data_IF_260072957266
#
_entry.id   IF_260072957266
#
_cell.length_a   1.000
_cell.length_b   1.000
_cell.length_c   1.000
_cell.angle_alpha   90.00
_cell.angle_beta   90.00
_cell.angle_gamma   90.00
#
_symmetry.space_group_name_H-M   'P 1'
#
loop_
_entity.id
_entity.type
_entity.pdbx_description
1 polymer ?
#
# COMPACT_ATOMS: atom_id res chain seq x y z
N UNK A 1 29.25 -8.82 23.39
CA UNK A 1 28.54 -7.55 22.92
C UNK A 1 27.83 -8.30 21.28
N UNK A 2 26.62 -7.49 21.36
CA UNK A 2 25.69 -7.15 20.32
C UNK A 2 24.37 -8.54 21.05
N UNK A 3 23.73 -7.42 21.70
CA UNK A 3 22.08 -8.39 22.27
C UNK A 3 21.09 -7.47 22.09
N UNK A 4 21.25 -6.55 21.08
CA UNK A 4 20.24 -5.21 20.30
C UNK A 4 19.69 -5.46 19.19
N UNK A 5 20.11 -6.47 18.55
CA UNK A 5 19.71 -6.75 16.83
C UNK A 5 17.94 -7.22 17.09
N UNK A 6 17.11 -6.09 16.25
CA UNK A 6 15.68 -6.81 16.39
C UNK A 6 14.60 -6.52 17.14
N UNK A 7 15.06 -5.55 18.44
CA UNK A 7 13.97 -4.51 19.03
C UNK A 7 13.17 -4.38 19.12
N UNK A 8 12.83 -3.60 17.73
CA UNK A 8 11.91 -3.02 17.13
C UNK A 8 10.84 -3.81 16.18
N UNK A 9 11.51 -4.65 15.74
CA UNK A 9 11.21 -5.18 14.38
C UNK A 9 9.50 -5.85 14.59
N UNK A 10 8.69 -5.54 14.21
CA UNK A 10 7.39 -6.27 14.30
C UNK A 10 6.91 -6.83 12.88
N UNK A 11 6.37 -8.14 13.12
CA UNK A 11 5.76 -8.94 12.54
C UNK A 11 4.87 -8.42 11.15
N UNK A 12 5.39 -8.03 9.82
CA UNK A 12 3.84 -7.72 9.03
C UNK A 12 2.92 -8.88 8.62
N UNK A 13 2.31 -8.61 8.71
CA UNK A 13 0.92 -9.64 7.95
C UNK A 13 -0.08 -8.89 7.62
N UNK A 14 -0.38 -9.53 5.72
CA UNK A 14 -1.54 -8.65 4.99
C UNK A 14 -2.53 -9.74 4.53
N UNK A 15 -3.68 -9.34 3.95
CA UNK A 15 -4.65 -10.35 3.73
C UNK A 15 -5.06 -10.19 2.44
N UNK A 16 -5.94 -11.35 2.22
CA UNK A 16 -6.35 -11.34 0.81
C UNK A 16 -6.93 -10.17 0.26
N UNK A 17 -6.15 -9.55 -0.79
CA UNK A 17 -7.60 -8.24 -1.06
C UNK A 17 -6.38 -6.99 -0.97
N UNK A 18 -6.12 -6.80 0.01
CA UNK A 18 -4.99 -6.26 0.71
C UNK A 18 -3.90 -5.47 -0.58
N UNK A 19 -4.14 -4.06 -0.54
CA UNK A 19 -3.61 -3.14 -1.79
C UNK A 19 -1.94 -2.79 -0.73
N UNK A 20 -1.41 -3.12 -1.78
CA UNK A 20 0.04 -2.74 -1.37
C UNK A 20 1.18 -2.23 -2.65
N UNK A 21 2.62 -1.66 -1.20
CA UNK A 21 3.70 -1.38 -2.77
C UNK A 21 4.13 -2.36 -2.47
N UNK A 22 4.87 -2.68 -3.74
CA UNK A 22 6.19 -3.74 -3.74
C UNK A 22 7.66 -3.30 -3.65
N UNK A 23 8.77 -4.07 -3.02
CA UNK A 23 10.30 -3.15 -3.47
C UNK A 23 10.61 -3.90 -5.14
N UNK A 24 10.84 -3.30 -6.34
CA UNK A 24 11.38 -3.79 -7.25
C UNK A 24 12.32 -2.78 -7.35
N UNK A 25 13.14 -3.64 -8.46
CA UNK A 25 14.78 -3.13 -8.74
C UNK A 25 14.07 -1.79 -9.33
N UNK A 26 14.71 -0.03 -9.47
CA UNK A 26 14.34 0.82 -10.19
C UNK A 26 15.27 0.49 -11.66
N UNK A 27 13.99 0.46 -12.73
CA UNK A 27 15.04 0.64 -14.31
C UNK A 27 15.75 1.22 -14.66
N UNK A 28 15.68 2.99 -13.80
CA UNK A 28 17.16 3.92 -13.79
C UNK A 28 18.76 3.40 -13.60
N UNK A 29 18.60 2.51 -12.22
CA UNK A 29 19.49 2.13 -11.62
C UNK A 29 19.27 1.08 -10.93
N UNK A 30 20.38 0.01 -11.56
CA UNK A 30 20.63 -1.17 -11.11
C UNK A 30 20.66 -1.52 -9.49
N UNK A 31 21.05 -0.77 -9.15
CA UNK A 31 21.54 -0.96 -7.40
C UNK A 31 20.43 -0.56 -6.99
N UNK A 32 19.68 0.22 -6.88
CA UNK A 32 18.17 1.18 -6.29
C UNK A 32 17.26 0.04 -6.51
N UNK A 33 16.34 0.24 -5.57
CA UNK A 33 14.89 -0.67 -5.18
C UNK A 33 13.97 0.64 -5.25
N UNK A 34 12.96 0.65 -5.65
CA UNK A 34 12.07 1.56 -5.22
C UNK A 34 10.75 0.62 -4.75
N UNK A 35 9.94 1.32 -4.28
CA UNK A 35 8.51 0.96 -3.70
C UNK A 35 7.62 1.66 -4.68
N UNK A 36 7.22 0.14 -5.49
CA UNK A 36 6.11 0.58 -6.95
C UNK A 36 4.54 -0.18 -6.53
N UNK A 37 3.52 0.69 -7.31
CA UNK A 37 2.49 0.09 -6.51
C UNK A 37 1.47 1.16 -7.29
N UNK A 38 -0.19 0.92 -7.27
CA UNK A 38 -0.77 -0.41 -6.26
C UNK A 38 -0.41 -1.27 -6.82
N UNK A 39 -0.27 -2.72 -5.98
CA UNK A 39 -0.50 -4.37 -6.14
C UNK A 39 -1.71 -4.88 -4.58
N UNK A 40 -2.20 -6.43 -5.67
CA UNK A 40 -3.05 -6.22 -4.92
C UNK A 40 -2.91 -8.50 -4.15
N UNK A 41 -2.71 -7.78 -3.02
CA UNK A 41 -2.49 -9.55 -2.81
C UNK A 41 -3.37 -10.26 -3.25
N UNK A 42 -3.30 -11.62 -3.44
CA UNK A 42 -4.23 -12.36 -4.19
C UNK A 42 -3.96 -13.83 -3.38
N UNK A 43 -3.05 -13.89 -2.81
CA UNK A 43 -3.12 -15.31 -2.24
C UNK A 43 -1.71 -15.30 -0.75
N UNK A 44 -2.18 -15.88 -0.15
CA UNK A 44 -1.18 -16.38 0.99
C UNK A 44 -0.86 -17.39 0.95
N UNK A 45 0.44 -17.56 0.63
CA UNK A 45 1.08 -18.70 -0.07
C UNK A 45 2.04 -19.63 0.94
N UNK A 46 2.77 -18.56 2.13
CA UNK A 46 3.60 -19.24 3.06
C UNK A 46 3.58 -18.38 4.40
N UNK A 47 3.76 -18.55 5.64
CA UNK A 47 3.50 -17.34 6.74
C UNK A 47 3.94 -16.03 6.44
N UNK A 48 5.30 -15.97 5.50
CA UNK A 48 5.84 -15.27 5.21
C UNK A 48 5.87 -14.30 3.78
N UNK A 49 4.99 -15.19 2.94
CA UNK A 49 5.41 -15.19 1.38
C UNK A 49 3.45 -14.74 1.41
N UNK A 50 3.57 -13.83 0.41
CA UNK A 50 1.94 -13.88 -0.67
C UNK A 50 2.49 -13.70 -2.48
N UNK A 51 1.28 -13.83 -2.55
CA UNK A 51 1.59 -13.68 -4.11
C UNK A 51 0.73 -12.18 -4.11
N UNK A 52 1.27 -11.37 -5.23
CA UNK A 52 1.07 -10.13 -5.35
C UNK A 52 0.63 -10.07 -6.80
N UNK A 53 -0.62 -9.68 -7.39
CA UNK A 53 -1.06 -9.37 -8.34
C UNK A 53 -0.55 -7.56 -8.79
N UNK A 54 -0.11 -7.28 -9.80
CA UNK A 54 0.37 -5.84 -10.58
C UNK A 54 -0.58 -5.47 -11.26
N UNK A 55 -0.36 -4.30 -11.55
CA UNK A 55 -1.46 -3.74 -12.68
C UNK A 55 -1.35 -4.61 -14.05
N UNK A 56 -0.57 -4.55 -14.55
CA UNK A 56 0.10 -5.30 -15.94
C UNK A 56 -0.13 -7.15 -15.94
N UNK A 57 -1.03 -7.41 -14.37
CA UNK A 57 -1.68 -8.66 -15.10
C UNK A 57 -0.37 -10.16 -14.08
N UNK A 58 0.59 -9.20 -14.12
CA UNK A 58 1.99 -10.25 -13.59
C UNK A 58 1.57 -10.58 -12.20
N UNK A 59 1.49 -11.69 -11.71
CA UNK A 59 1.96 -12.28 -10.40
C UNK A 59 3.45 -12.67 -9.71
N UNK A 60 3.66 -12.02 -8.78
CA UNK A 60 5.01 -12.31 -7.97
C UNK A 60 4.62 -12.82 -6.61
N UNK A 61 5.60 -14.02 -6.56
CA UNK A 61 5.64 -14.57 -5.15
C UNK A 61 6.59 -13.56 -4.09
N UNK A 62 6.27 -12.72 -3.13
CA UNK A 62 6.91 -11.65 -2.50
C UNK A 62 7.02 -11.75 -1.05
N UNK A 63 8.32 -11.79 -0.24
CA UNK A 63 8.28 -12.04 0.98
C UNK A 63 7.54 -10.75 1.76
N UNK A 64 7.03 -10.83 2.77
CA UNK A 64 6.46 -9.26 3.74
C UNK A 64 7.03 -8.76 3.55
N UNK A 65 8.35 -8.99 4.17
CA UNK A 65 9.40 -7.81 4.36
C UNK A 65 9.66 -6.84 3.09
N UNK A 66 9.43 -7.11 1.73
CA UNK A 66 9.25 -6.31 0.44
C UNK A 66 8.40 -5.42 0.06
N UNK A 67 7.30 -5.46 0.73
CA UNK A 67 5.30 -5.05 1.17
C UNK A 67 5.72 -3.60 1.76
N UNK A 68 4.92 -2.92 1.70
CA UNK A 68 4.21 -2.03 2.46
C UNK A 68 2.84 -1.72 2.55
N UNK A 69 1.73 -1.06 3.27
CA UNK A 69 0.30 -0.96 3.00
C UNK A 69 0.16 -0.11 1.75
N UNK A 70 0.00 0.26 0.93
CA UNK A 70 -0.63 1.14 -0.10
C UNK A 70 -1.89 1.92 1.07
N UNK A 71 -1.47 3.31 1.43
CA UNK A 71 -2.31 4.02 1.84
C UNK A 71 -2.86 5.06 0.99
N UNK A 72 -4.19 4.59 -0.28
CA UNK A 72 -4.62 5.73 -1.11
C UNK A 72 -4.71 7.26 -0.79
N UNK A 73 -4.13 8.21 -1.32
CA UNK A 73 -4.91 9.54 -1.15
C UNK A 73 -5.47 9.75 -1.49
N UNK A 74 -7.36 9.93 -0.82
CA UNK A 74 -7.93 10.53 -0.67
C UNK A 74 -8.62 11.56 -0.61
N UNK A 75 -8.08 12.35 -2.10
CA UNK A 75 -8.21 13.77 -2.28
C UNK A 75 -9.45 14.65 -1.24
N UNK A 76 -10.87 14.21 -2.11
CA UNK A 76 -12.12 14.89 -1.89
C UNK A 76 -12.86 14.00 -1.39
N UNK A 77 -14.23 14.03 -0.31
CA UNK A 77 -15.47 13.34 -0.35
C UNK A 77 -16.59 14.79 -0.74
N UNK A 78 -17.58 14.41 -1.68
CA UNK A 78 -18.53 14.90 -2.15
C UNK A 78 -20.33 14.28 -1.40
N UNK A 79 -20.83 15.20 -0.74
CA UNK A 79 -22.22 14.38 -0.39
C UNK A 79 -22.57 15.45 -1.08
N UNK A 80 -23.87 14.22 -1.58
CA UNK A 80 -25.20 14.92 -2.27
C UNK A 80 -26.21 14.82 -1.30
N UNK A 81 -27.23 15.71 -1.52
CA UNK A 81 -28.49 15.55 -0.89
C UNK A 81 -29.56 15.05 -1.87
N UNK A 82 -30.30 14.37 -1.42
CA UNK A 82 -31.84 13.69 -2.20
C UNK A 82 -32.52 15.20 -2.60
N UNK A 83 -32.67 16.76 -1.73
CA UNK A 83 -33.21 17.50 -2.32
C UNK A 83 -32.61 18.14 -3.19
N UNK A 84 -31.15 18.25 -3.88
CA UNK A 84 -29.83 19.28 -4.52
C UNK A 84 -30.60 18.68 -5.94
N UNK A 85 -31.31 19.41 -6.89
CA UNK A 85 -31.98 19.45 -7.79
C UNK A 85 -29.97 19.81 -8.74
N UNK A 86 -29.45 20.83 -7.89
CA UNK A 86 -27.79 21.19 -8.87
C UNK A 86 -26.93 20.47 -7.79
N UNK A 87 -25.68 19.73 -8.37
CA UNK A 87 -24.31 19.52 -7.89
C UNK A 87 -23.98 20.63 -6.54
N UNK A 88 -23.86 19.85 -5.17
CA UNK A 88 -23.41 20.76 -4.00
C UNK A 88 -22.20 21.18 -4.00
N UNK A 89 -22.17 21.77 -2.85
CA UNK A 89 -20.82 22.03 -2.71
C UNK A 89 -19.42 21.21 -1.95
N UNK A 90 -18.37 21.33 -2.67
CA UNK A 90 -17.23 20.67 -2.46
C UNK A 90 -16.32 20.97 -0.74
N UNK A 91 -16.85 19.83 0.23
CA UNK A 91 -15.74 19.82 0.94
C UNK A 91 -15.04 18.72 1.33
N UNK A 92 -13.57 19.75 1.76
CA UNK A 92 -12.42 19.38 1.88
C UNK A 92 -12.05 18.33 3.18
N UNK A 93 -11.73 17.20 3.20
CA UNK A 93 -11.58 16.52 4.93
C UNK A 93 -10.07 17.45 4.98
N UNK A 94 -10.31 17.18 6.72
CA UNK A 94 -8.85 18.15 7.29
C UNK A 94 -7.81 17.18 7.17
N UNK A 95 -6.44 18.07 6.71
CA UNK A 95 -5.71 17.90 6.25
C UNK A 95 -5.23 17.56 7.79
N UNK A 96 -4.70 16.35 8.60
CA UNK A 96 -3.88 16.34 9.71
C UNK A 96 -2.77 16.91 9.38
N UNK A 97 -2.29 18.24 10.11
CA UNK A 97 -1.45 18.84 10.21
C UNK A 97 0.06 18.22 10.53
N UNK A 98 0.67 17.43 9.90
CA UNK A 98 1.86 17.23 10.47
C UNK A 98 2.63 17.92 11.96
N UNK A 99 3.05 17.68 13.10
CA UNK A 99 3.74 18.29 13.83
C UNK A 99 4.83 17.72 13.46
#
# INVERSE_FOLDING_TARGET
MTSHYNLRSREKSFSVGDEVLNLMPSYMHKLLNTWIGPAKVVKLTRPHSCLVRMEDVNTRELHVNKLRPYISRVDHVGIIFDQDTDFGELHYAPIDKEN
#
